data_IF_124142287727
#
_entry.id   IF_124142287727
#
_cell.length_a   1.000
_cell.length_b   1.000
_cell.length_c   1.000
_cell.angle_alpha   90.00
_cell.angle_beta   90.00
_cell.angle_gamma   90.00
#
_symmetry.space_group_name_H-M   'P 1'
#
loop_
_entity.id
_entity.type
_entity.pdbx_description
1 polymer ?
#
# COMPACT_ATOMS: atom_id res chain seq x y z
N UNK A 1 9.69 -9.60 -4.24
CA UNK A 1 9.36 -9.54 -2.75
C UNK A 1 8.58 -8.34 -2.96
N UNK A 2 8.60 -7.06 -2.28
CA UNK A 2 7.51 -5.82 -2.57
C UNK A 2 6.39 -5.96 -4.20
N UNK A 3 7.18 -5.93 -4.75
CA UNK A 3 6.60 -5.79 -6.25
C UNK A 3 5.41 -6.97 -6.95
N UNK A 4 5.62 -7.85 -5.72
CA UNK A 4 4.29 -9.16 -6.30
C UNK A 4 4.23 -9.63 -5.06
N UNK A 5 4.18 -8.85 -4.03
CA UNK A 5 3.62 -9.44 -2.79
C UNK A 5 2.61 -10.09 -2.92
N UNK A 6 1.83 -11.60 -2.97
CA UNK A 6 1.13 -12.01 -2.71
C UNK A 6 0.09 -12.84 -1.92
N UNK A 7 1.23 -12.74 -0.80
CA UNK A 7 0.62 -13.19 1.15
C UNK A 7 -0.41 -12.62 1.57
N UNK A 8 -0.78 -11.58 1.29
CA UNK A 8 -1.64 -10.62 1.94
C UNK A 8 -3.04 -11.33 1.32
N UNK A 9 -3.95 -11.09 1.84
CA UNK A 9 -5.44 -10.79 1.33
C UNK A 9 -5.91 -9.58 1.08
N UNK A 10 -4.91 -8.10 1.78
CA UNK A 10 -5.34 -6.82 1.17
C UNK A 10 -4.44 -6.25 1.27
N UNK A 11 -4.28 -5.33 0.54
CA UNK A 11 -3.25 -4.07 0.57
C UNK A 11 -3.85 -2.98 0.92
N UNK A 12 -3.22 -1.73 2.42
CA UNK A 12 -3.70 -0.68 2.27
C UNK A 12 -2.38 0.49 2.02
N UNK A 13 -2.63 1.01 1.50
CA UNK A 13 -1.81 2.43 1.41
C UNK A 13 -2.56 3.67 2.71
N UNK A 14 -1.80 4.18 3.58
CA UNK A 14 -1.37 5.17 4.09
C UNK A 14 -1.30 6.40 3.17
N UNK A 15 -2.23 7.66 2.56
CA UNK A 15 -1.93 8.51 1.65
C UNK A 15 -1.52 9.38 2.49
N UNK A 16 -0.70 10.16 1.59
CA UNK A 16 -0.07 11.29 1.87
C UNK A 16 1.66 10.81 2.55
N UNK A 17 2.30 11.59 3.22
CA UNK A 17 3.39 11.01 3.57
C UNK A 17 3.60 10.57 5.32
N UNK A 18 4.27 9.46 5.21
CA UNK A 18 4.32 9.26 6.83
C UNK A 18 6.14 9.16 7.31
N UNK A 19 6.18 9.73 8.31
CA UNK A 19 7.85 9.73 9.08
C UNK A 19 7.83 8.15 9.09
N UNK A 20 8.39 7.97 7.81
CA UNK A 20 9.47 6.26 8.05
C UNK A 20 10.60 6.90 9.09
N UNK A 21 11.07 6.82 9.80
CA UNK A 21 11.47 6.73 10.89
C UNK A 21 10.61 5.71 11.98
N UNK A 22 9.39 6.05 12.21
CA UNK A 22 9.01 4.98 12.50
C UNK A 22 8.88 3.52 12.02
N UNK A 23 9.42 2.59 13.41
CA UNK A 23 9.64 1.34 13.01
C UNK A 23 8.19 0.67 13.38
N UNK A 24 8.64 -0.61 14.01
CA UNK A 24 7.49 -1.68 13.70
C UNK A 24 6.08 -1.19 14.83
N UNK A 25 6.39 -0.64 15.84
CA UNK A 25 5.32 -0.28 17.09
C UNK A 25 5.41 1.17 16.49
N UNK A 26 6.01 1.99 15.95
CA UNK A 26 5.12 2.85 15.40
C UNK A 26 3.82 3.05 14.34
N UNK A 27 3.90 2.41 13.49
CA UNK A 27 3.47 1.67 12.76
C UNK A 27 2.31 1.60 11.94
N UNK A 28 2.32 0.29 13.76
CA UNK A 28 1.36 -0.42 13.85
C UNK A 28 0.34 0.21 15.36
N UNK A 29 0.47 1.33 15.70
CA UNK A 29 0.07 1.73 16.57
C UNK A 29 -0.74 3.25 15.77
N UNK A 30 0.09 3.51 14.20
CA UNK A 30 -0.77 4.46 13.79
C UNK A 30 -1.97 3.79 12.57
N UNK A 31 -1.45 2.52 12.83
CA UNK A 31 -2.51 1.87 12.13
C UNK A 31 -3.93 1.52 12.82
N UNK A 32 -3.50 1.24 14.48
CA UNK A 32 -4.51 1.18 14.89
C UNK A 32 -5.49 2.52 15.64
N UNK A 33 -4.99 3.39 15.67
CA UNK A 33 -5.10 4.92 16.15
C UNK A 33 -5.56 5.75 15.32
N UNK A 34 -4.81 6.07 14.18
CA UNK A 34 -5.14 6.95 13.20
C UNK A 34 -6.00 6.52 12.34
N UNK A 35 -5.80 5.06 11.83
CA UNK A 35 -6.58 4.50 10.95
C UNK A 35 -7.91 3.63 11.16
N UNK A 36 -7.95 3.13 12.72
CA UNK A 36 -8.73 2.26 13.54
C UNK A 36 -9.21 1.27 12.55
N UNK A 37 -7.86 0.66 12.13
CA UNK A 37 -7.61 -1.06 11.48
C UNK A 37 -6.79 -1.96 12.21
N UNK A 38 -7.00 -3.11 12.30
CA UNK A 38 -6.09 -3.91 13.00
C UNK A 38 -4.89 -4.52 12.22
N UNK A 39 -3.96 -4.11 12.79
CA UNK A 39 -2.51 -4.28 12.53
C UNK A 39 -2.64 -6.05 12.56
N UNK A 40 -2.96 -6.71 13.00
CA UNK A 40 -2.75 -7.98 13.64
C UNK A 40 -3.64 -8.75 12.69
N UNK A 41 -3.67 -8.36 11.16
CA UNK A 41 -4.43 -8.90 10.08
C UNK A 41 -3.68 -9.62 9.27
N UNK A 42 -4.10 -10.46 8.13
CA UNK A 42 -3.38 -10.43 7.04
C UNK A 42 -3.32 -9.57 5.80
N UNK A 43 -2.90 -8.71 6.55
CA UNK A 43 -3.17 -6.88 5.29
C UNK A 43 -1.33 -6.60 5.12
N UNK A 44 -1.34 -6.12 4.04
CA UNK A 44 0.06 -5.36 4.23
C UNK A 44 -0.27 -4.12 4.28
N UNK A 45 0.10 -3.09 4.95
CA UNK A 45 -0.04 -1.76 5.05
C UNK A 45 1.48 -1.23 4.77
N UNK A 46 1.00 -0.27 3.55
CA UNK A 46 2.25 0.69 3.37
C UNK A 46 2.20 2.38 3.55
N UNK A 47 3.25 2.80 3.65
CA UNK A 47 3.83 4.10 3.86
C UNK A 47 4.75 4.22 2.87
N UNK A 48 4.38 5.79 2.50
CA UNK A 48 5.87 6.50 1.76
C UNK A 48 6.18 7.77 2.40
N UNK A 49 7.38 7.76 2.25
CA UNK A 49 7.80 8.43 2.74
C UNK A 49 8.01 10.42 1.74
N UNK A 50 8.11 11.81 2.56
CA UNK A 50 8.02 12.69 1.82
C UNK A 50 8.53 12.54 0.26
N UNK A 51 10.08 12.37 0.36
CA UNK A 51 10.54 12.17 -0.95
C UNK A 51 9.59 11.41 -2.06
N UNK A 52 9.44 10.59 -1.25
CA UNK A 52 8.39 9.72 -2.31
C UNK A 52 9.29 8.02 -3.35
N UNK A 53 10.59 8.37 -3.13
CA UNK A 53 11.07 7.37 -3.45
C UNK A 53 11.64 6.09 -2.43
N UNK A 54 10.71 5.89 -1.37
CA UNK A 54 10.61 4.81 -0.44
C UNK A 54 9.84 4.83 0.20
N UNK A 55 9.40 3.61 0.61
CA UNK A 55 8.34 2.88 1.10
C UNK A 55 8.69 2.04 2.32
N UNK A 56 8.13 1.68 2.93
CA UNK A 56 7.75 0.74 4.21
C UNK A 56 6.80 -0.13 4.10
N UNK A 57 6.86 -1.49 4.21
CA UNK A 57 5.33 -2.36 4.25
C UNK A 57 5.58 -2.79 5.47
N UNK A 58 4.80 -2.93 6.38
CA UNK A 58 4.13 -3.57 7.59
C UNK A 58 3.18 -4.82 7.65
N UNK A 59 3.78 -5.69 8.01
CA UNK A 59 2.69 -7.17 7.73
C UNK A 59 3.29 -7.94 9.01
N UNK A 60 1.86 -8.22 9.20
CA UNK A 60 1.78 -9.63 10.65
C UNK A 60 1.61 -10.73 9.96
N UNK A 61 2.78 -11.63 10.36
CA UNK A 61 2.83 -12.80 10.46
C UNK A 61 2.75 -14.30 11.09
N UNK A 62 1.62 -14.39 11.38
CA UNK A 62 1.69 -15.10 12.49
C UNK A 62 2.03 -14.92 13.56
N UNK A 63 3.18 -14.51 14.22
CA UNK A 63 3.86 -14.56 15.81
C UNK A 63 4.60 -13.09 15.70
N UNK A 64 4.44 -12.84 14.91
CA UNK A 64 5.32 -11.16 14.43
C UNK A 64 5.26 -10.50 13.32
N UNK A 65 5.70 -9.21 13.66
CA UNK A 65 5.51 -8.28 12.51
C UNK A 65 6.93 -7.92 11.27
N UNK A 66 6.59 -8.25 10.20
CA UNK A 66 7.78 -8.44 8.89
C UNK A 66 7.65 -6.43 8.74
N UNK A 67 8.75 -6.31 8.79
CA UNK A 67 8.91 -4.51 8.40
C UNK A 67 9.81 -4.60 6.87
N UNK A 68 9.13 -4.24 5.76
CA UNK A 68 10.38 -4.02 5.10
C UNK A 68 10.55 -2.88 4.40
N UNK A 69 11.30 -2.38 3.54
CA UNK A 69 12.13 -1.28 3.70
C UNK A 69 12.63 -1.27 2.14
N UNK A 70 11.84 -0.15 1.43
CA UNK A 70 12.87 -0.28 -0.27
C UNK A 70 12.69 1.24 -0.40
N UNK A 71 13.91 1.67 -0.87
CA UNK A 71 14.01 2.37 -1.57
C UNK A 71 14.78 2.60 -3.57
N UNK A 72 13.64 3.09 -3.80
CA UNK A 72 14.14 3.42 -5.54
C UNK A 72 15.66 4.15 -5.68
N UNK A 73 16.42 3.43 -6.62
CA UNK A 73 17.57 4.17 -7.29
C UNK A 73 17.17 4.90 -7.89
N UNK A 74 15.99 4.93 -8.69
CA UNK A 74 15.59 6.28 -10.05
C UNK A 74 14.27 6.47 -9.53
N UNK A 75 14.01 7.28 -9.34
CA UNK A 75 12.52 7.51 -9.69
C UNK A 75 11.35 7.75 -8.49
N UNK A 76 10.57 7.95 -8.64
CA UNK A 76 9.46 7.91 -7.44
C UNK A 76 8.01 7.28 -7.77
N UNK A 77 7.15 6.89 -6.28
CA UNK A 77 5.77 6.26 -6.33
C UNK A 77 5.19 7.27 -6.66
N UNK A 78 4.08 7.34 -7.74
CA UNK A 78 3.23 8.37 -7.51
C UNK A 78 2.04 7.67 -6.73
N UNK A 79 2.60 8.50 -5.27
CA UNK A 79 1.78 8.06 -4.12
C UNK A 79 0.43 8.94 -4.13
N UNK A 80 -0.68 8.49 -3.61
CA UNK A 80 -1.71 9.62 -3.18
C UNK A 80 -1.54 10.61 -2.08
N UNK A 81 -1.91 11.83 -2.13
CA UNK A 81 -1.40 12.41 -1.41
C UNK A 81 -2.69 13.03 -0.13
N UNK A 82 -3.75 12.56 -0.25
CA UNK A 82 -4.64 12.51 1.03
C UNK A 82 -4.26 12.68 1.89
N UNK A 83 -3.99 13.64 2.93
CA UNK A 83 -3.83 13.18 4.17
C UNK A 83 -4.84 12.64 5.15
N UNK A 84 -4.25 11.77 5.91
CA UNK A 84 -4.92 11.02 7.35
C UNK A 84 -6.15 10.37 6.53
N UNK A 85 -6.03 9.69 5.12
CA UNK A 85 -6.87 8.96 4.98
C UNK A 85 -5.59 7.33 4.45
N UNK A 86 -6.82 6.39 4.46
CA UNK A 86 -6.20 5.05 4.09
C UNK A 86 -7.40 4.57 2.96
N UNK A 87 -6.53 3.95 2.19
CA UNK A 87 -6.89 3.23 1.14
C UNK A 87 -6.70 1.55 0.45
N UNK A 88 -7.52 0.66 0.42
CA UNK A 88 -7.27 -0.56 -0.06
C UNK A 88 -7.12 -0.02 -1.27
N UNK A 89 -5.76 -0.92 -1.80
CA UNK A 89 -5.86 -2.09 -3.39
C UNK A 89 -6.26 -2.97 -3.45
N UNK A 90 -6.54 -2.43 -5.08
CA UNK A 90 -6.83 -3.76 -5.91
C UNK A 90 -5.56 -4.72 -6.03
N UNK A 91 -4.94 -5.46 -6.39
CA UNK A 91 -3.55 -6.41 -6.95
C UNK A 91 -3.16 -5.41 -8.19
N UNK A 92 -4.42 -5.08 -9.02
CA UNK A 92 -3.81 -4.69 -10.04
C UNK A 92 -3.19 -2.95 -10.20
N UNK A 93 -4.41 -2.33 -8.82
CA UNK A 93 -3.46 -1.10 -8.56
C UNK A 93 -2.18 -1.17 -7.60
N UNK A 94 -2.24 -1.76 -7.12
CA UNK A 94 -1.07 -2.20 -6.37
C UNK A 94 0.37 -2.69 -7.47
N UNK A 95 -0.32 -3.56 -8.38
CA UNK A 95 1.26 -3.25 -9.43
C UNK A 95 1.60 -2.26 -9.81
N UNK A 96 0.26 -1.69 -10.50
CA UNK A 96 0.81 -0.13 -10.82
C UNK A 96 1.23 1.02 -9.95
N UNK A 97 1.39 1.00 -8.87
CA UNK A 97 1.80 1.94 -7.63
C UNK A 97 3.43 1.29 -7.63
N UNK A 98 3.55 -0.30 -7.39
CA UNK A 98 4.98 -0.74 -7.26
C UNK A 98 6.05 0.15 -8.47
N UNK A 99 4.84 -0.17 -9.94
CA UNK A 99 5.60 -0.13 -11.05
C UNK A 99 5.71 1.44 -11.43
N UNK A 100 5.63 2.13 -11.07
CA UNK A 100 5.65 3.87 -10.56
C UNK A 100 4.79 4.56 -11.03
N UNK A 101 3.29 4.07 -11.40
CA UNK A 101 2.51 4.54 -12.13
C UNK A 101 1.44 5.05 -11.21
N UNK A 102 0.31 5.47 -10.76
CA UNK A 102 -0.99 6.13 -10.24
C UNK A 102 -1.84 4.98 -9.99
N UNK A 103 -2.23 4.71 -9.19
CA UNK A 103 -3.37 3.70 -8.58
C UNK A 103 -4.75 3.76 -9.64
N UNK A 104 -4.51 5.47 -9.55
CA UNK A 104 -5.93 5.60 -11.10
C UNK A 104 -5.29 5.61 -12.55
N UNK A 105 -5.76 4.86 -13.19
CA UNK A 105 -5.98 4.73 -14.75
C UNK A 105 -6.61 4.96 -15.65
N UNK A 106 -7.12 6.34 -15.81
CA UNK A 106 -8.31 6.81 -16.78
C UNK A 106 -8.35 5.86 -18.30
N UNK A 107 -7.60 5.74 -18.43
CA UNK A 107 -7.62 4.99 -19.76
C UNK A 107 -7.68 3.28 -20.10
N UNK A 108 -7.41 2.80 -18.63
CA UNK A 108 -7.40 1.35 -18.31
C UNK A 108 -9.11 0.86 -18.75
N UNK A 109 -8.83 0.04 -19.78
CA UNK A 109 -10.09 -1.09 -19.93
C UNK A 109 -10.78 -1.18 -18.81
N UNK A 110 -11.88 -0.87 -18.15
CA UNK A 110 -12.88 -1.55 -17.20
C UNK A 110 -13.14 -2.82 -17.14
N UNK A 111 -13.40 -3.90 -16.32
CA UNK A 111 -14.05 -5.19 -16.54
C UNK A 111 -15.53 -4.79 -17.04
N UNK A 112 -16.14 -5.88 -17.79
CA UNK A 112 -17.26 -5.85 -18.46
C UNK A 112 -17.86 -6.57 -17.91
N UNK A 113 -19.53 -6.15 -17.21
CA UNK A 113 -20.57 -7.01 -16.72
C UNK A 113 -21.81 -6.88 -17.12
N UNK A 114 -22.42 -8.17 -17.05
CA UNK A 114 -24.09 -8.06 -17.59
C UNK A 114 -24.57 -8.12 -19.26
N UNK A 115 -23.00 -8.69 -19.64
CA UNK A 115 -23.37 -9.12 -21.19
C UNK A 115 -24.07 -9.92 -21.32
N UNK A 116 -24.94 -10.18 -22.57
CA UNK A 116 -26.09 -11.04 -23.07
C UNK A 116 -25.60 -11.16 -24.43
N UNK A 117 -25.23 -12.05 -24.90
CA UNK A 117 -25.23 -13.06 -26.65
C UNK A 117 -26.19 -13.38 -26.64
N UNK A 118 -27.01 -12.45 -27.93
CA UNK A 118 -28.19 -13.13 -28.30
C UNK A 118 -27.85 -14.02 -29.91
#
# INVERSE_FOLDING_TARGET
>A
MLNDFTGADKVYIACGYTDLRKGIDGLARMVQQQFQLDPFTNTLFLFCGRRRDRIKGLYWERDGFILLYKRLVQGAYQWPRSESEVRSLTPQQYRWLMEGLKIEQPKAHRPVTGLTVL
#
